data_IF_699726730559
#
_entry.id   IF_699726730559
#
_cell.length_a   1.000
_cell.length_b   1.000
_cell.length_c   1.000
_cell.angle_alpha   90.00
_cell.angle_beta   90.00
_cell.angle_gamma   90.00
#
_symmetry.space_group_name_H-M   'P 1'
#
loop_
_entity.id
_entity.type
_entity.pdbx_description
1 polymer ?
#
# COMPACT_ATOMS: atom_id res chain seq x y z
N UNK A 1 20.42 5.49 -21.34
CA UNK A 1 20.79 5.79 -19.80
C UNK A 1 19.46 5.95 -19.16
N UNK A 2 19.42 5.59 -17.64
CA UNK A 2 18.36 5.62 -17.35
C UNK A 2 17.92 6.95 -16.64
N UNK A 3 18.46 8.16 -16.94
CA UNK A 3 18.25 9.37 -17.03
C UNK A 3 17.58 10.27 -17.90
N UNK A 4 17.76 9.32 -19.28
CA UNK A 4 16.50 9.94 -20.74
C UNK A 4 15.52 9.01 -20.47
N UNK A 5 15.51 7.73 -19.51
CA UNK A 5 14.65 6.93 -19.85
C UNK A 5 12.99 8.25 -18.78
N UNK A 6 13.51 8.21 -17.81
CA UNK A 6 12.69 9.05 -16.38
C UNK A 6 12.86 10.64 -16.69
N UNK A 7 11.72 10.72 -17.20
CA UNK A 7 11.63 12.78 -16.85
C UNK A 7 10.91 12.74 -15.99
N UNK A 8 11.91 12.60 -15.00
CA UNK A 8 11.28 12.84 -13.14
C UNK A 8 10.56 13.89 -12.81
N UNK A 9 9.44 14.09 -12.54
CA UNK A 9 8.93 14.86 -11.69
C UNK A 9 9.51 14.76 -10.40
N UNK A 10 10.63 14.93 -9.48
CA UNK A 10 11.04 14.92 -8.33
C UNK A 10 10.17 15.96 -7.51
N UNK A 11 9.93 15.66 -6.35
CA UNK A 11 9.74 16.42 -5.12
C UNK A 11 10.35 16.48 -4.48
N UNK A 12 11.05 17.90 -3.79
CA UNK A 12 12.17 18.20 -2.72
C UNK A 12 11.00 18.51 -2.04
N UNK A 13 10.88 18.08 -0.92
CA UNK A 13 10.28 18.72 0.66
C UNK A 13 11.04 18.98 1.21
N UNK A 14 11.16 20.23 1.85
CA UNK A 14 11.86 20.60 3.29
C UNK A 14 11.02 20.15 4.08
N UNK A 15 11.70 20.01 5.43
CA UNK A 15 11.40 19.63 6.92
C UNK A 15 11.29 20.15 7.97
N UNK A 16 12.10 21.94 7.60
CA UNK A 16 11.94 22.94 8.24
C UNK A 16 12.86 23.04 9.48
N UNK A 17 13.66 22.51 9.40
CA UNK A 17 14.97 22.09 10.47
C UNK A 17 16.13 21.83 9.48
N UNK A 18 16.19 21.56 7.80
CA UNK A 18 17.57 22.39 7.43
C UNK A 18 17.51 21.11 6.40
N UNK A 19 16.46 19.94 6.79
CA UNK A 19 17.26 18.73 5.52
C UNK A 19 15.85 18.67 4.30
N UNK A 20 16.12 18.04 3.42
CA UNK A 20 15.41 17.94 1.86
C UNK A 20 15.58 16.22 1.62
N UNK A 21 14.13 16.08 1.55
CA UNK A 21 13.96 15.20 0.99
C UNK A 21 13.87 15.19 -0.43
N UNK A 22 14.31 13.75 -1.14
CA UNK A 22 14.14 13.77 -2.42
C UNK A 22 13.37 12.67 -2.54
N UNK A 23 12.10 12.85 -3.36
CA UNK A 23 11.26 11.67 -3.57
C UNK A 23 11.38 11.60 -5.29
N UNK A 24 12.25 10.21 -5.59
CA UNK A 24 11.80 9.64 -7.00
C UNK A 24 11.06 7.89 -7.34
N UNK A 25 10.10 8.12 -6.22
CA UNK A 25 9.05 7.04 -6.52
C UNK A 25 9.40 5.78 -6.16
N UNK A 26 8.34 4.63 -5.50
CA UNK A 26 9.03 3.60 -5.46
C UNK A 26 9.36 2.81 -7.21
N UNK A 27 8.48 3.43 -7.88
CA UNK A 27 9.30 2.49 -8.90
C UNK A 27 10.19 2.67 -9.44
N UNK A 28 10.91 3.82 -9.41
CA UNK A 28 12.81 3.57 -9.62
C UNK A 28 13.12 3.05 -8.68
N UNK A 29 13.33 3.52 -7.40
CA UNK A 29 13.86 2.79 -6.23
C UNK A 29 13.83 1.66 -6.66
N UNK A 30 12.87 0.66 -6.92
CA UNK A 30 13.29 -1.12 -7.00
C UNK A 30 13.99 -1.14 -9.08
N UNK A 31 13.62 -0.33 -8.81
CA UNK A 31 14.46 -0.37 -10.63
C UNK A 31 16.16 -0.17 -10.40
N UNK A 32 16.26 1.01 -9.88
CA UNK A 32 17.53 0.73 -9.19
C UNK A 32 18.39 -0.10 -8.12
N UNK A 33 17.70 -1.05 -7.76
CA UNK A 33 17.94 -2.11 -6.79
C UNK A 33 18.01 -3.49 -7.69
N UNK A 34 17.31 -3.71 -8.49
CA UNK A 34 17.36 -4.44 -9.70
C UNK A 34 18.77 -4.13 -10.88
N UNK A 35 18.91 -3.08 -10.97
CA UNK A 35 20.78 -2.51 -11.64
C UNK A 35 21.65 -3.14 -10.95
N UNK A 36 21.60 -2.85 -9.65
CA UNK A 36 22.74 -3.33 -8.25
C UNK A 36 22.61 -4.77 -7.82
N UNK A 37 21.53 -5.41 -8.32
CA UNK A 37 21.68 -6.94 -8.12
C UNK A 37 22.66 -7.75 -7.41
N UNK A 38 23.93 -7.92 -8.52
CA UNK A 38 25.11 -8.62 -8.48
C UNK A 38 26.24 -7.56 -7.53
N UNK A 39 26.20 -6.36 -6.94
CA UNK A 39 26.97 -5.32 -6.54
C UNK A 39 27.15 -5.64 -5.20
N UNK A 40 26.72 -6.71 -4.13
CA UNK A 40 26.94 -7.23 -2.96
C UNK A 40 25.74 -8.03 -2.11
N UNK A 41 25.78 -8.91 -1.61
CA UNK A 41 25.15 -9.35 -0.78
C UNK A 41 24.12 -8.97 0.59
N UNK A 42 23.89 -8.07 0.32
CA UNK A 42 23.03 -6.93 1.27
C UNK A 42 21.47 -7.17 1.12
N UNK A 43 21.08 -7.12 2.69
CA UNK A 43 19.90 -7.04 2.50
C UNK A 43 18.86 -6.01 2.26
N UNK A 44 18.13 -5.97 1.05
CA UNK A 44 17.21 -5.01 -0.09
C UNK A 44 16.31 -5.04 0.48
N UNK A 45 15.54 -4.05 -0.31
CA UNK A 45 14.01 -3.92 0.71
C UNK A 45 13.17 -2.97 -0.40
N UNK A 46 12.42 -3.96 -0.62
CA UNK A 46 11.72 -3.62 -2.53
C UNK A 46 10.32 -3.27 -1.91
N UNK A 47 10.08 -1.87 -2.46
CA UNK A 47 8.85 -1.30 -1.82
C UNK A 47 7.96 -1.33 -2.84
N UNK A 48 6.45 -1.72 -2.24
CA UNK A 48 5.37 -2.10 -3.02
C UNK A 48 5.10 -0.78 -3.83
N UNK A 49 4.65 -1.09 -4.67
CA UNK A 49 3.94 -0.26 -6.12
C UNK A 49 2.63 -0.68 -6.39
N UNK A 50 1.96 -0.16 -5.64
CA UNK A 50 0.38 0.00 -5.97
C UNK A 50 -0.22 -0.05 -7.46
N UNK A 51 -0.96 -0.76 -7.88
CA UNK A 51 -1.31 -0.86 -9.51
C UNK A 51 -2.12 0.39 -9.99
N UNK A 52 -1.56 1.16 -11.10
CA UNK A 52 -3.10 1.82 -11.15
C UNK A 52 -4.51 1.48 -11.89
N UNK A 53 -4.05 -0.42 -12.10
CA UNK A 53 -5.37 -0.90 -12.31
C UNK A 53 -6.67 -0.77 -11.11
N UNK A 54 -7.77 -0.38 -12.21
CA UNK A 54 -8.79 0.09 -11.19
C UNK A 54 -9.14 -1.24 -10.54
N UNK A 55 -9.10 -1.18 -9.59
CA UNK A 55 -9.23 -2.05 -8.02
C UNK A 55 -10.72 -2.82 -8.09
N UNK A 56 -11.77 -1.60 -8.54
CA UNK A 56 -13.24 -2.35 -9.13
C UNK A 56 -13.40 -3.50 -10.49
N UNK A 57 -12.39 -3.55 -11.11
CA UNK A 57 -12.31 -5.05 -12.15
C UNK A 57 -11.61 -5.83 -11.36
N UNK A 58 -10.78 -5.72 -10.15
CA UNK A 58 -10.34 -6.93 -9.63
C UNK A 58 -11.58 -7.75 -8.90
N UNK A 59 -12.31 -6.89 -8.05
CA UNK A 59 -13.19 -7.33 -6.83
C UNK A 59 -14.62 -7.28 -7.52
N UNK A 60 -15.92 -7.99 -7.14
CA UNK A 60 -16.84 -7.97 -7.22
C UNK A 60 -17.53 -6.98 -5.87
N UNK A 61 -18.51 -6.63 -6.16
CA UNK A 61 -19.36 -6.28 -4.86
C UNK A 61 -19.19 -6.82 -3.84
N UNK A 62 -19.91 -8.16 -4.08
CA UNK A 62 -20.00 -9.43 -3.47
C UNK A 62 -19.39 -10.09 -2.55
N UNK A 63 -17.89 -9.75 -3.32
CA UNK A 63 -16.76 -9.80 -2.63
C UNK A 63 -16.11 -9.09 -1.76
N UNK A 64 -16.47 -7.68 -2.01
CA UNK A 64 -15.24 -6.91 -1.51
C UNK A 64 -16.34 -6.52 0.03
N UNK A 65 -17.46 -7.00 0.17
CA UNK A 65 -18.50 -6.86 1.11
C UNK A 65 -18.33 -7.89 2.48
N UNK A 66 -18.01 -9.31 1.51
CA UNK A 66 -17.70 -10.71 2.70
C UNK A 66 -16.03 -10.01 3.29
N UNK A 67 -15.23 -9.48 2.67
CA UNK A 67 -13.70 -9.01 2.66
C UNK A 67 -14.07 -8.13 3.64
N UNK A 68 -14.30 -6.80 3.73
CA UNK A 68 -14.33 -5.87 4.53
C UNK A 68 -14.64 -6.58 6.28
N UNK A 69 -15.78 -7.62 6.59
CA UNK A 69 -15.63 -7.76 8.00
C UNK A 69 -15.03 -8.95 7.68
N UNK A 70 -14.27 -9.80 6.92
CA UNK A 70 -13.12 -10.79 7.39
C UNK A 70 -12.16 -10.61 7.44
N UNK A 71 -11.38 -9.71 6.94
CA UNK A 71 -10.16 -8.95 7.03
C UNK A 71 -10.57 -7.71 7.20
N UNK A 72 -8.73 -6.58 8.02
CA UNK A 72 -8.94 -5.32 8.02
C UNK A 72 -8.74 -4.95 6.30
N UNK A 73 -9.17 -3.28 6.24
CA UNK A 73 -8.73 -3.31 4.87
C UNK A 73 -7.41 -2.94 4.46
N UNK A 74 -6.36 -2.70 5.00
CA UNK A 74 -4.87 -2.98 5.12
C UNK A 74 -4.48 -4.28 4.54
N UNK A 75 -4.99 -5.08 4.82
CA UNK A 75 -4.54 -6.71 4.17
C UNK A 75 -5.37 -6.71 2.95
N UNK A 76 -6.61 -6.50 2.69
CA UNK A 76 -7.06 -6.23 1.38
C UNK A 76 -6.84 -5.61 0.66
N UNK A 77 -6.15 -4.34 0.83
CA UNK A 77 -5.47 -3.27 -0.27
C UNK A 77 -4.31 -4.13 -0.79
N UNK A 78 -3.39 -4.95 0.86
CA UNK A 78 -1.97 -5.60 -0.11
C UNK A 78 -2.80 -7.09 -0.71
N UNK A 79 -3.42 -7.34 -0.12
CA UNK A 79 -3.80 -8.59 -1.16
C UNK A 79 -4.33 -8.40 -2.81
N UNK A 80 -4.87 -7.20 -2.99
CA UNK A 80 -5.71 -6.75 -4.63
C UNK A 80 -4.31 -5.88 -4.99
N UNK A 81 -3.42 -5.63 -4.60
CA UNK A 81 -2.27 -4.96 -4.57
C UNK A 81 -2.65 -3.03 -5.10
N UNK A 82 -3.17 -2.91 -4.55
CA UNK A 82 -4.27 -1.82 -4.30
C UNK A 82 -3.84 -0.56 -3.11
N UNK A 83 -4.03 0.38 -3.18
CA UNK A 83 -4.15 1.57 -2.16
C UNK A 83 -4.61 1.39 -1.15
N UNK A 84 -5.24 1.45 0.43
CA UNK A 84 -6.29 1.24 1.41
C UNK A 84 -7.37 2.62 1.21
N UNK A 85 -6.70 3.62 0.59
CA UNK A 85 -7.85 4.63 0.43
C UNK A 85 -8.91 4.20 -1.15
N UNK A 86 -8.13 3.20 -1.86
CA UNK A 86 -9.11 3.09 -3.50
C UNK A 86 -9.94 2.24 -2.32
N UNK A 87 -9.32 1.19 -1.90
CA UNK A 87 -10.80 0.26 -0.89
C UNK A 87 -11.96 1.00 -0.21
N UNK A 88 -11.59 2.25 0.65
CA UNK A 88 -12.45 2.58 1.55
C UNK A 88 -13.14 3.67 0.12
N UNK A 89 -13.12 4.15 -0.82
CA UNK A 89 -13.44 4.80 -1.84
C UNK A 89 -14.45 4.12 -2.54
N UNK A 90 -13.44 2.86 -3.09
CA UNK A 90 -14.72 1.99 -3.47
C UNK A 90 -15.84 1.33 -2.95
N UNK A 91 -15.81 0.97 -1.02
CA UNK A 91 -16.49 0.84 -0.64
C UNK A 91 -17.93 2.28 -0.19
N UNK A 92 -17.06 2.77 -0.02
CA UNK A 92 -18.30 4.39 -0.34
C UNK A 92 -19.19 3.94 -1.76
N UNK A 93 -18.48 4.40 -2.70
CA UNK A 93 -19.06 4.44 -4.16
C UNK A 93 -20.00 2.88 -4.28
N UNK A 94 -20.26 1.95 -3.72
CA UNK A 94 -20.77 0.85 -3.72
C UNK A 94 -21.58 0.83 -2.54
N UNK A 95 -22.18 1.36 -1.99
CA UNK A 95 -22.67 1.46 -0.41
C UNK A 95 -22.36 0.53 0.16
N UNK A 96 -20.94 -0.26 0.23
CA UNK A 96 -20.91 -1.27 1.46
C UNK A 96 -20.54 -0.68 2.87
N UNK A 97 -21.58 -1.23 3.68
CA UNK A 97 -21.25 -0.90 4.87
C UNK A 97 -19.72 -1.73 5.64
N UNK A 98 -18.95 -0.85 6.47
CA UNK A 98 -17.87 -1.14 6.93
C UNK A 98 -18.00 -0.95 8.25
N UNK A 99 -17.00 -2.04 8.88
CA UNK A 99 -16.97 -2.26 10.52
C UNK A 99 -16.16 -0.85 11.02
N UNK A 100 -16.63 -0.45 12.30
CA UNK A 100 -16.14 1.40 12.58
C UNK A 100 -14.39 0.64 13.15
N UNK A 101 -13.62 2.11 12.70
CA UNK A 101 -12.47 2.41 12.84
C UNK A 101 -11.89 0.99 14.11
N UNK A 102 -12.08 1.42 14.97
CA UNK A 102 -11.84 0.77 15.93
C UNK A 102 -12.24 -0.66 16.35
N UNK A 103 -13.07 -1.61 15.34
CA UNK A 103 -13.64 -2.98 15.34
C UNK A 103 -12.50 -3.69 15.15
N UNK A 104 -11.81 -3.88 14.48
CA UNK A 104 -10.80 -4.50 14.29
C UNK A 104 -9.47 -4.44 15.36
N UNK A 105 -9.49 -3.47 16.13
CA UNK A 105 -8.38 -3.40 16.92
C UNK A 105 -8.99 -4.11 18.14
N UNK A 106 -10.06 -4.05 18.50
CA UNK A 106 -11.16 -4.69 20.05
C UNK A 106 -10.67 -6.18 19.18
N UNK A 107 -10.58 -6.65 18.54
CA UNK A 107 -11.11 -8.22 18.19
C UNK A 107 -9.45 -8.52 18.36
N UNK A 108 -8.73 -7.83 18.04
CA UNK A 108 -7.17 -8.20 18.36
C UNK A 108 -6.79 -8.16 19.82
N UNK A 109 -7.37 -7.42 20.72
CA UNK A 109 -6.78 -6.83 21.68
C UNK A 109 -7.71 -8.27 22.75
N UNK A 110 -8.93 -8.63 22.19
CA UNK A 110 -9.54 -9.62 22.91
C UNK A 110 -9.08 -11.07 22.67
N UNK A 111 -8.38 -11.47 21.22
CA UNK A 111 -7.76 -12.47 21.15
C UNK A 111 -6.75 -12.61 21.46
N UNK A 112 -6.08 -11.72 22.27
CA UNK A 112 -4.88 -11.40 23.27
C UNK A 112 -5.04 -11.92 24.26
N UNK A 113 -6.38 -11.78 25.13
CA UNK A 113 -6.34 -11.94 26.46
C UNK A 113 -6.95 -13.34 26.75
N UNK A 114 -7.19 -13.93 25.55
CA UNK A 114 -7.64 -15.38 25.76
C UNK A 114 -6.06 -16.50 26.25
N UNK A 115 -6.00 -16.72 27.64
CA UNK A 115 -4.96 -17.76 27.92
C UNK A 115 -5.22 -19.11 26.56
N UNK A 116 -4.22 -19.55 26.32
CA UNK A 116 -3.58 -20.67 25.75
C UNK A 116 -4.21 -22.06 26.18
#
# INVERSE_FOLDING_TARGET
MIKSKFELEHQITHDGVGNYYLSLGAKLFNEMLDNYLESLPRKRYYFRIPSRIYFEDSVSKEILSKLVWKIPIKKISEKYNTYPKIVRETCDKWDIKRPESHYWNKLIKEKEKEPK
#
